data_IF_005261302405
#
_entry.id   IF_005261302405
#
_cell.length_a   1.000
_cell.length_b   1.000
_cell.length_c   1.000
_cell.angle_alpha   90.00
_cell.angle_beta   90.00
_cell.angle_gamma   90.00
#
_symmetry.space_group_name_H-M   'P 1'
#
loop_
_entity.id
_entity.type
_entity.pdbx_description
1 polymer ?
#
# COMPACT_ATOMS: atom_id res chain seq x y z
N UNK A 1 -31.90 -47.18 -37.95
CA UNK A 1 -31.21 -46.68 -37.27
C UNK A 1 -30.36 -45.85 -37.50
N UNK A 2 -31.25 -44.75 -37.24
CA UNK A 2 -31.11 -43.39 -36.84
C UNK A 2 -30.40 -42.85 -35.59
N UNK A 3 -28.80 -42.45 -35.98
CA UNK A 3 -27.82 -42.36 -35.56
C UNK A 3 -28.43 -40.65 -34.84
N UNK A 4 -28.72 -40.54 -33.37
CA UNK A 4 -29.08 -39.36 -32.77
C UNK A 4 -27.76 -38.99 -32.61
N UNK A 5 -27.88 -37.55 -33.56
CA UNK A 5 -26.50 -36.72 -33.73
C UNK A 5 -27.31 -35.85 -32.04
N UNK A 6 -26.33 -36.11 -31.09
CA UNK A 6 -26.43 -35.91 -29.56
C UNK A 6 -25.77 -34.18 -29.86
N UNK A 7 -26.81 -33.42 -29.49
CA UNK A 7 -26.56 -32.30 -30.00
C UNK A 7 -25.79 -31.45 -28.72
N UNK A 8 -24.41 -31.21 -29.08
CA UNK A 8 -23.90 -30.77 -28.15
C UNK A 8 -24.57 -29.32 -27.84
N UNK A 9 -24.80 -28.79 -26.35
CA UNK A 9 -25.86 -28.21 -25.80
C UNK A 9 -24.91 -26.82 -25.92
N UNK A 10 -24.88 -26.10 -26.79
CA UNK A 10 -23.94 -24.68 -26.63
C UNK A 10 -23.79 -24.24 -25.56
N UNK A 11 -25.28 -24.46 -24.40
CA UNK A 11 -25.43 -23.23 -23.42
C UNK A 11 -24.70 -24.02 -22.28
N UNK A 12 -24.91 -25.57 -22.27
CA UNK A 12 -24.42 -26.51 -21.21
C UNK A 12 -21.93 -26.30 -21.90
N UNK A 13 -22.14 -26.49 -22.96
CA UNK A 13 -20.78 -25.83 -22.92
C UNK A 13 -20.20 -24.72 -22.91
N UNK A 14 -20.78 -23.47 -23.24
CA UNK A 14 -20.52 -21.72 -22.74
C UNK A 14 -20.00 -21.85 -20.83
N UNK A 15 -21.29 -22.35 -20.40
CA UNK A 15 -21.51 -22.71 -19.16
C UNK A 15 -20.14 -23.71 -18.28
N UNK A 16 -19.93 -24.25 -19.46
CA UNK A 16 -18.62 -25.12 -18.77
C UNK A 16 -17.05 -24.11 -18.75
N UNK A 17 -17.39 -23.89 -20.08
CA UNK A 17 -16.28 -22.79 -20.12
C UNK A 17 -16.04 -21.86 -19.68
N UNK A 18 -17.47 -21.01 -18.93
CA UNK A 18 -17.51 -20.50 -17.93
C UNK A 18 -16.74 -20.50 -16.81
N UNK A 19 -17.10 -21.88 -16.02
CA UNK A 19 -16.80 -22.56 -14.75
C UNK A 19 -15.41 -22.77 -14.48
N UNK A 20 -14.73 -23.35 -15.79
CA UNK A 20 -13.54 -23.76 -16.29
C UNK A 20 -12.67 -22.21 -15.94
N UNK A 21 -12.87 -21.24 -16.55
CA UNK A 21 -12.70 -19.76 -16.92
C UNK A 21 -12.80 -19.06 -15.37
N UNK A 22 -13.54 -19.19 -15.00
CA UNK A 22 -13.76 -18.83 -13.52
C UNK A 22 -12.70 -19.57 -12.42
N UNK A 23 -12.59 -20.98 -12.22
CA UNK A 23 -12.01 -21.76 -11.76
C UNK A 23 -10.10 -21.26 -12.11
N UNK A 24 -9.84 -21.04 -12.82
CA UNK A 24 -8.64 -20.69 -13.39
C UNK A 24 -8.15 -19.57 -13.00
N UNK A 25 -9.16 -18.57 -12.92
CA UNK A 25 -9.29 -16.85 -12.45
C UNK A 25 -8.89 -17.07 -10.69
N UNK A 26 -9.80 -17.95 -10.12
CA UNK A 26 -9.54 -18.35 -8.73
C UNK A 26 -8.63 -18.64 -8.59
N UNK A 27 -8.62 -19.57 -8.87
CA UNK A 27 -6.88 -20.01 -9.00
C UNK A 27 -5.10 -19.11 -9.25
N UNK A 28 -5.62 -18.40 -10.19
CA UNK A 28 -4.29 -17.24 -10.62
C UNK A 28 -4.47 -16.08 -9.33
N UNK A 29 -5.94 -15.94 -9.11
CA UNK A 29 -5.47 -14.57 -8.61
C UNK A 29 -5.98 -14.76 -6.70
N UNK A 30 -6.01 -16.15 -6.61
CA UNK A 30 -5.95 -16.61 -4.81
C UNK A 30 -4.11 -16.13 -4.77
N UNK A 31 -3.42 -15.60 -4.85
CA UNK A 31 -2.00 -15.16 -4.32
C UNK A 31 -1.54 -14.05 -3.87
N UNK A 32 -2.57 -12.67 -4.11
CA UNK A 32 -2.40 -12.01 -4.05
C UNK A 32 -2.28 -10.93 -2.57
N UNK A 33 -2.76 -12.14 -1.80
CA UNK A 33 -3.17 -12.05 -0.10
C UNK A 33 -1.64 -11.87 0.31
N UNK A 34 -0.67 -12.51 -0.40
CA UNK A 34 0.57 -12.64 -0.06
C UNK A 34 1.04 -11.38 0.23
N UNK A 35 0.82 -10.61 -1.29
CA UNK A 35 1.68 -9.09 -1.60
C UNK A 35 1.30 -8.26 -0.72
N UNK A 36 0.13 -8.24 -0.64
CA UNK A 36 -1.01 -7.50 -0.06
C UNK A 36 0.06 -7.55 1.95
N UNK A 37 -0.24 -8.48 2.13
CA UNK A 37 0.12 -8.89 3.88
C UNK A 37 2.21 -8.41 3.82
N UNK A 38 2.55 -8.63 2.98
CA UNK A 38 4.09 -8.45 3.43
C UNK A 38 4.38 -6.98 2.96
N UNK A 39 3.44 -6.29 2.08
CA UNK A 39 3.18 -4.72 1.92
C UNK A 39 3.10 -4.03 2.81
N UNK A 40 2.14 -4.73 3.45
CA UNK A 40 1.30 -4.52 5.19
C UNK A 40 2.43 -4.57 6.06
N UNK A 41 2.99 -5.34 5.87
CA UNK A 41 3.69 -5.87 7.38
C UNK A 41 5.36 -5.14 6.77
N UNK A 42 5.79 -4.31 5.75
CA UNK A 42 6.63 -3.55 4.94
C UNK A 42 6.55 -1.88 5.78
N UNK A 43 4.98 -1.31 5.60
CA UNK A 43 4.95 -0.04 5.80
C UNK A 43 5.08 -0.42 7.57
N UNK A 44 4.33 -1.21 7.83
CA UNK A 44 3.71 -1.07 9.33
C UNK A 44 5.25 -1.60 10.21
N UNK A 45 6.28 -2.21 9.65
CA UNK A 45 7.52 -2.81 9.87
C UNK A 45 8.17 -0.96 10.34
N UNK A 46 8.39 0.00 9.11
CA UNK A 46 8.17 1.27 9.53
C UNK A 46 8.47 2.08 10.63
N UNK A 47 7.09 2.00 11.40
CA UNK A 47 7.08 2.19 12.80
C UNK A 47 7.92 2.43 14.02
N UNK A 48 9.41 1.56 13.54
CA UNK A 48 10.37 0.91 14.26
C UNK A 48 11.07 2.04 14.32
N UNK A 49 11.25 3.05 13.07
CA UNK A 49 12.30 3.63 12.94
C UNK A 49 11.85 5.23 13.93
N UNK A 50 10.48 5.75 13.99
CA UNK A 50 10.17 6.24 15.16
C UNK A 50 10.78 6.82 16.26
N UNK A 51 10.99 7.54 16.98
CA UNK A 51 11.52 7.61 18.31
C UNK A 51 10.12 7.21 19.52
N UNK A 52 9.27 8.49 19.13
CA UNK A 52 8.15 7.81 20.00
C UNK A 52 7.00 7.38 18.60
N UNK A 53 6.49 6.49 18.17
CA UNK A 53 5.70 6.21 17.37
C UNK A 53 4.41 6.60 18.01
N UNK A 54 3.64 6.34 18.92
CA UNK A 54 2.62 6.64 19.37
C UNK A 54 2.60 8.15 20.87
N UNK A 55 3.44 8.67 20.62
CA UNK A 55 3.82 9.74 21.48
C UNK A 55 3.47 10.74 20.71
N UNK A 56 2.95 12.48 21.13
CA UNK A 56 2.88 13.13 20.32
C UNK A 56 3.91 13.83 19.51
N UNK A 57 3.30 14.29 17.81
CA UNK A 57 4.84 14.70 16.98
C UNK A 57 5.36 15.49 18.04
N UNK A 58 6.40 15.52 17.80
CA UNK A 58 7.61 16.81 18.18
C UNK A 58 7.39 18.05 17.04
N UNK A 59 6.35 19.19 17.26
CA UNK A 59 5.58 20.40 16.70
C UNK A 59 6.70 21.12 16.62
N UNK A 60 8.28 21.18 17.78
CA UNK A 60 9.18 22.43 17.56
C UNK A 60 10.60 21.85 17.08
N UNK A 61 10.30 20.66 16.49
CA UNK A 61 11.57 19.90 16.08
C UNK A 61 11.35 20.65 14.45
N UNK A 62 12.75 20.91 14.16
CA UNK A 62 12.86 21.12 11.97
C UNK A 62 12.37 19.51 11.37
N UNK A 63 11.27 19.11 11.25
CA UNK A 63 11.10 17.74 10.74
C UNK A 63 11.67 17.84 9.39
N UNK A 64 12.76 17.36 9.03
CA UNK A 64 13.53 17.47 7.70
C UNK A 64 13.21 16.04 6.64
N UNK A 65 13.05 17.03 5.69
CA UNK A 65 12.56 16.18 4.00
C UNK A 65 14.11 15.71 3.64
N UNK A 66 13.55 14.84 3.13
CA UNK A 66 12.53 13.86 2.95
C UNK A 66 12.21 12.74 4.19
N UNK A 67 11.00 12.25 4.36
CA UNK A 67 10.21 11.62 5.79
C UNK A 67 10.57 10.31 5.09
N UNK A 68 11.88 9.80 5.83
CA UNK A 68 12.42 8.02 5.28
C UNK A 68 11.56 7.48 6.34
N UNK A 69 11.68 7.53 7.06
CA UNK A 69 10.55 6.86 8.14
C UNK A 69 8.75 6.63 7.75
N UNK A 70 9.04 7.34 6.57
CA UNK A 70 7.74 7.32 5.64
C UNK A 70 6.39 8.68 6.01
N UNK A 71 6.24 8.75 7.47
CA UNK A 71 5.70 10.05 7.61
C UNK A 71 6.55 11.20 8.26
N UNK A 72 5.98 12.15 8.17
CA UNK A 72 6.59 13.89 9.22
C UNK A 72 7.04 12.77 10.54
N UNK A 73 7.90 12.57 10.79
CA UNK A 73 8.23 12.94 12.81
C UNK A 73 9.60 12.49 12.79
N UNK A 74 10.18 12.56 13.60
CA UNK A 74 11.43 12.22 14.27
C UNK A 74 12.00 11.03 14.58
N UNK A 75 13.11 10.80 13.84
CA UNK A 75 13.72 9.34 13.55
C UNK A 75 14.53 8.56 14.55
N UNK A 76 14.84 7.83 15.10
CA UNK A 76 16.01 7.18 15.70
C UNK A 76 17.00 7.15 15.16
N UNK A 77 17.09 7.19 14.04
CA UNK A 77 18.55 7.18 13.08
C UNK A 77 18.13 7.71 11.95
N UNK A 78 19.53 8.53 11.38
CA UNK A 78 19.41 9.35 9.49
C UNK A 78 19.41 8.30 9.00
N UNK A 79 20.45 7.01 8.65
CA UNK A 79 20.62 6.35 7.90
C UNK A 79 19.43 4.53 7.93
N UNK A 80 19.06 3.82 8.79
CA UNK A 80 18.19 3.34 9.35
C UNK A 80 17.17 3.17 7.96
N UNK A 81 15.92 3.99 7.99
CA UNK A 81 15.48 4.43 7.50
C UNK A 81 15.64 4.00 5.76
N UNK A 82 16.32 4.32 5.24
CA UNK A 82 17.33 4.27 3.80
C UNK A 82 17.13 2.19 3.70
N UNK A 83 18.21 2.05 4.31
CA UNK A 83 18.40 0.40 4.17
C UNK A 83 17.31 -0.11 4.27
N UNK A 84 16.13 -0.22 5.32
CA UNK A 84 14.89 -0.40 5.52
C UNK A 84 14.44 -0.36 4.19
N UNK A 85 14.00 0.66 3.30
CA UNK A 85 13.14 0.57 2.26
C UNK A 85 13.79 -0.05 1.08
N UNK A 86 15.18 0.23 0.73
CA UNK A 86 16.23 0.13 -0.19
C UNK A 86 16.74 -1.44 0.15
N UNK A 87 16.49 -2.17 1.41
CA UNK A 87 16.06 -3.90 1.37
C UNK A 87 14.87 -4.69 1.45
N UNK A 88 14.31 -3.60 1.38
CA UNK A 88 12.73 -4.43 2.20
C UNK A 88 11.59 -4.55 1.01
N UNK A 89 11.88 -3.32 -0.32
CA UNK A 89 10.96 -3.34 -1.10
C UNK A 89 11.34 -4.78 -2.09
N UNK A 90 13.01 -4.46 -2.70
CA UNK A 90 13.00 -6.23 -3.31
C UNK A 90 12.94 -7.40 -2.39
N UNK A 91 13.07 -7.05 -1.19
CA UNK A 91 12.65 -8.74 -0.35
C UNK A 91 11.39 -9.03 -0.65
N UNK A 92 10.41 -8.17 -0.58
CA UNK A 92 8.85 -8.25 -0.70
C UNK A 92 8.82 -8.94 -2.04
N UNK A 93 9.15 -7.99 -3.34
CA UNK A 93 8.98 -8.54 -4.27
C UNK A 93 9.79 -9.81 -4.86
N UNK A 94 10.91 -10.61 -4.23
CA UNK A 94 11.90 -11.37 -3.87
C UNK A 94 10.80 -12.70 -3.76
N UNK A 95 10.61 -12.37 -2.36
CA UNK A 95 9.53 -13.32 -1.32
C UNK A 95 8.26 -13.50 -2.52
N UNK A 96 7.36 -12.56 -3.04
CA UNK A 96 6.14 -12.79 -4.10
C UNK A 96 6.50 -13.50 -5.12
N UNK A 97 7.15 -13.19 -5.86
CA UNK A 97 7.58 -14.38 -6.51
C UNK A 97 8.21 -15.04 -6.53
N UNK A 98 9.10 -15.75 -5.45
CA UNK A 98 9.36 -16.82 -5.26
C UNK A 98 8.14 -17.59 -4.89
N UNK A 99 6.88 -17.30 -3.84
CA UNK A 99 5.44 -18.20 -3.62
C UNK A 99 5.21 -18.13 -4.72
N UNK A 100 4.73 -17.38 -5.74
CA UNK A 100 4.32 -17.31 -6.84
C UNK A 100 4.67 -18.81 -7.84
N UNK A 101 6.38 -18.79 -8.19
CA UNK A 101 7.18 -19.72 -8.86
C UNK A 101 7.18 -20.52 -7.82
N UNK A 102 6.81 -20.89 -6.85
CA UNK A 102 6.56 -22.61 -5.79
C UNK A 102 5.05 -22.65 -6.33
N UNK A 103 4.07 -21.88 -6.56
CA UNK A 103 2.79 -22.62 -6.32
C UNK A 103 2.55 -22.59 -7.92
N UNK A 104 3.33 -21.79 -8.99
CA UNK A 104 2.85 -22.12 -10.32
C UNK A 104 3.57 -23.48 -10.69
N UNK A 105 4.61 -24.00 -9.86
CA UNK A 105 5.32 -25.14 -10.09
C UNK A 105 4.06 -26.50 -9.73
N UNK A 106 3.30 -26.19 -8.98
CA UNK A 106 2.14 -26.68 -8.18
C UNK A 106 1.00 -26.77 -9.09
N UNK A 107 0.56 -25.57 -10.29
CA UNK A 107 -0.68 -25.36 -10.79
C UNK A 107 -0.31 -25.03 -12.00
N UNK A 108 0.58 -25.61 -12.64
CA UNK A 108 1.35 -24.96 -14.08
C UNK A 108 1.04 -23.43 -14.52
N UNK A 109 1.35 -22.89 -14.22
CA UNK A 109 1.00 -21.35 -14.78
C UNK A 109 2.12 -20.81 -14.50
N UNK A 110 2.89 -20.31 -15.76
CA UNK A 110 3.74 -19.28 -15.68
C UNK A 110 3.62 -18.09 -15.14
N UNK A 111 4.53 -17.34 -14.79
CA UNK A 111 4.69 -16.16 -14.02
C UNK A 111 5.33 -15.43 -14.53
N UNK A 112 4.38 -13.40 -15.17
CA UNK A 112 5.42 -13.13 -15.99
C UNK A 112 6.59 -11.77 -15.50
N UNK A 113 7.42 -12.70 -14.65
CA UNK A 113 8.38 -12.19 -13.71
C UNK A 113 9.00 -10.82 -14.30
N UNK A 114 9.04 -10.72 -15.43
CA UNK A 114 9.77 -9.48 -15.82
C UNK A 114 8.72 -8.11 -15.58
N UNK A 115 7.77 -8.27 -15.12
CA UNK A 115 7.15 -7.28 -14.75
C UNK A 115 7.37 -6.61 -12.92
N UNK A 116 7.29 -7.86 -12.37
CA UNK A 116 8.21 -7.76 -10.78
C UNK A 116 9.71 -7.57 -11.12
N UNK A 117 10.59 -7.56 -11.79
CA UNK A 117 12.02 -6.99 -11.93
C UNK A 117 11.44 -5.34 -12.62
N UNK A 118 10.75 -4.97 -13.13
CA UNK A 118 10.63 -3.63 -13.97
C UNK A 118 9.82 -2.42 -12.40
N UNK A 119 9.23 -3.49 -12.01
CA UNK A 119 8.18 -2.71 -11.08
C UNK A 119 9.62 -2.59 -9.83
N UNK A 120 10.11 -3.56 -9.33
CA UNK A 120 11.56 -3.22 -8.24
C UNK A 120 12.55 -2.43 -8.73
N UNK A 121 12.45 -2.61 -9.92
CA UNK A 121 13.82 -1.70 -10.35
C UNK A 121 13.10 0.15 -10.59
N UNK A 122 11.97 0.06 -10.65
CA UNK A 122 10.96 0.74 -10.58
C UNK A 122 11.12 1.91 -9.44
N UNK A 123 10.64 1.05 -8.55
CA UNK A 123 10.90 1.49 -7.18
C UNK A 123 12.05 1.67 -6.88
N UNK A 124 12.97 0.91 -7.25
CA UNK A 124 14.64 1.46 -6.28
C UNK A 124 15.11 2.75 -7.00
N UNK A 125 14.78 3.21 -8.53
CA UNK A 125 14.60 4.36 -9.08
C UNK A 125 13.88 5.44 -8.48
N UNK A 126 12.93 5.29 -7.97
CA UNK A 126 12.21 6.20 -7.60
C UNK A 126 12.86 6.64 -5.93
N UNK A 127 13.12 5.53 -5.35
CA UNK A 127 13.57 5.70 -3.97
C UNK A 127 14.90 6.79 -4.16
N UNK A 128 15.68 6.26 -4.98
CA UNK A 128 17.04 6.85 -5.68
C UNK A 128 16.85 8.35 -5.55
N UNK A 129 16.13 8.83 -6.24
CA UNK A 129 15.72 10.53 -6.81
C UNK A 129 15.27 10.82 -5.33
N UNK A 130 13.91 10.39 -4.65
CA UNK A 130 14.19 10.75 -3.10
C UNK A 130 15.04 10.98 -2.80
N UNK A 131 16.30 10.08 -2.66
CA UNK A 131 17.62 10.37 -1.93
C UNK A 131 18.22 11.53 -2.66
N UNK A 132 18.21 11.70 -3.69
CA UNK A 132 19.10 12.84 -4.33
C UNK A 132 18.70 14.28 -3.90
N UNK A 133 17.44 13.98 -3.27
CA UNK A 133 16.13 15.91 -2.75
C UNK A 133 17.24 16.32 -2.05
N UNK A 134 17.83 17.36 -1.95
CA UNK A 134 18.90 18.17 -0.93
C UNK A 134 17.59 18.11 0.39
N UNK A 135 18.09 17.78 1.70
CA UNK A 135 17.95 18.20 3.03
C UNK A 135 17.83 19.73 3.64
N UNK A 136 17.34 20.47 2.44
CA UNK A 136 17.21 22.04 3.11
C UNK A 136 16.35 22.64 3.53
N UNK A 137 16.33 23.81 4.68
CA UNK A 137 15.62 24.04 5.53
C UNK A 137 15.24 25.81 4.72
N UNK A 138 14.34 26.16 4.11
CA UNK A 138 13.66 27.16 3.52
C UNK A 138 12.64 27.50 3.56
N UNK A 139 12.54 28.22 5.15
CA UNK A 139 10.65 28.69 5.29
C UNK A 139 9.71 28.08 5.91
N UNK A 140 9.07 28.44 7.29
CA UNK A 140 7.81 28.30 8.01
C UNK A 140 6.94 27.54 6.92
N UNK A 141 6.49 26.97 5.97
CA UNK A 141 5.73 26.41 5.07
C UNK A 141 5.59 25.30 5.61
N UNK A 142 4.38 24.27 5.79
CA UNK A 142 3.87 23.24 5.56
C UNK A 142 4.52 22.89 4.44
N UNK A 143 4.90 21.44 4.46
CA UNK A 143 5.55 20.74 3.26
C UNK A 143 4.69 20.45 1.93
N UNK A 144 4.88 21.43 1.36
CA UNK A 144 4.38 21.30 0.15
C UNK A 144 4.01 19.95 -0.89
N UNK A 145 4.54 20.10 -2.01
CA UNK A 145 4.84 19.33 -2.93
C UNK A 145 6.09 18.44 -2.56
N UNK A 146 7.17 18.74 -1.87
CA UNK A 146 8.11 18.28 -1.07
C UNK A 146 7.86 17.47 -0.46
N UNK A 147 6.82 17.45 0.74
CA UNK A 147 6.28 16.43 1.61
C UNK A 147 5.30 14.67 1.04
N UNK A 148 5.29 15.11 -0.51
CA UNK A 148 5.23 13.83 -0.95
C UNK A 148 6.55 12.86 -1.16
N UNK A 149 7.46 13.34 -1.08
CA UNK A 149 8.91 12.54 -1.44
C UNK A 149 8.73 11.86 -0.41
N UNK A 150 8.63 10.62 -0.20
CA UNK A 150 8.32 9.56 1.06
C UNK A 150 8.58 8.48 0.23
N UNK A 151 8.93 7.51 0.82
CA UNK A 151 9.24 6.03 0.65
C UNK A 151 7.74 5.32 0.47
N UNK A 152 6.63 5.38 1.10
CA UNK A 152 5.39 5.41 1.36
C UNK A 152 4.51 5.53 -0.14
N UNK A 153 4.79 6.60 -0.62
CA UNK A 153 4.32 7.46 -2.21
C UNK A 153 4.73 6.34 -3.03
N UNK A 154 6.19 5.88 -2.91
CA UNK A 154 7.08 4.87 -3.68
C UNK A 154 6.19 3.53 -3.76
N UNK A 155 6.10 3.39 -2.06
CA UNK A 155 5.05 1.53 -2.21
C UNK A 155 3.85 1.85 -3.09
N UNK A 156 2.81 2.81 -2.70
CA UNK A 156 1.36 3.05 -2.77
C UNK A 156 1.47 2.79 -4.27
N UNK A 157 2.91 3.65 -5.45
CA UNK A 157 2.21 3.23 -6.83
C UNK A 157 2.50 2.32 -7.11
N UNK A 158 3.85 1.14 -6.57
CA UNK A 158 4.41 0.07 -6.59
C UNK A 158 3.46 -0.97 -6.22
N UNK A 159 2.32 -0.71 -5.41
CA UNK A 159 1.06 -1.38 -4.95
C UNK A 159 0.40 -1.85 -6.34
N UNK A 160 -0.19 0.08 -6.33
CA UNK A 160 -1.21 -0.06 -7.60
C UNK A 160 -0.56 -1.02 -8.78
N UNK A 161 0.63 -0.95 -8.92
CA UNK A 161 1.10 -1.61 -10.36
C UNK A 161 1.51 -2.89 -10.11
N UNK A 162 1.75 -3.65 -9.36
CA UNK A 162 1.40 -4.59 -9.04
C UNK A 162 -0.23 -5.43 -8.87
N UNK A 163 -0.91 -4.45 -8.48
CA UNK A 163 -2.23 -4.92 -8.76
C UNK A 163 -3.06 -4.73 -9.69
N UNK A 164 -2.74 -3.72 -10.73
CA UNK A 164 -3.08 -3.53 -11.87
C UNK A 164 -2.42 -5.25 -12.52
N UNK A 165 -1.21 -5.52 -12.64
CA UNK A 165 -0.86 -6.87 -13.65
C UNK A 165 -1.20 -8.05 -12.87
N UNK A 166 -1.28 -8.05 -11.38
CA UNK A 166 -2.05 -9.31 -10.59
C UNK A 166 -3.60 -8.88 -11.09
N UNK A 167 -4.07 -8.04 -11.92
CA UNK A 167 -5.66 -7.63 -11.89
C UNK A 167 -6.30 -7.75 -10.65
N UNK A 168 -5.66 -7.75 -9.87
CA UNK A 168 -6.18 -7.29 -8.23
C UNK A 168 -6.74 -6.28 -7.74
N UNK A 169 -8.18 -5.55 -7.81
CA UNK A 169 -8.46 -4.68 -7.89
C UNK A 169 -8.37 -4.08 -5.94
N UNK A 170 -8.96 -4.72 -5.52
CA UNK A 170 -8.27 -4.87 -3.96
C UNK A 170 -6.97 -4.40 -3.34
N UNK A 171 -6.24 -4.81 -4.39
CA UNK A 171 -4.35 -4.50 -4.13
C UNK A 171 -4.26 -2.96 -4.48
N UNK A 172 -4.67 -2.92 -5.95
CA UNK A 172 -4.94 -1.19 -6.36
C UNK A 172 -5.77 -0.50 -5.92
N UNK A 173 -6.46 -0.76 -4.89
CA UNK A 173 -7.10 -0.15 -4.16
C UNK A 173 -6.96 0.03 -2.87
N UNK A 174 -5.90 -0.36 -2.27
CA UNK A 174 -5.24 0.03 -0.81
C UNK A 174 -4.17 0.16 -1.20
N UNK A 175 -2.81 0.38 -2.25
CA UNK A 175 -2.09 1.11 -2.85
C UNK A 175 -3.06 2.59 -3.29
N UNK A 176 -3.69 2.71 -3.28
CA UNK A 176 -4.78 4.43 -3.82
C UNK A 176 -4.94 4.84 -2.54
N UNK A 177 -4.97 4.45 -1.44
CA UNK A 177 -5.67 4.16 -0.25
C UNK A 177 -4.34 4.57 0.32
N UNK A 178 -3.40 4.01 0.54
CA UNK A 178 -1.80 4.39 1.19
C UNK A 178 -1.47 5.97 0.94
N UNK A 179 -1.59 5.50 -0.43
CA UNK A 179 -0.63 6.99 -1.22
C UNK A 179 -2.06 8.40 -0.73
N UNK A 180 -2.91 8.36 -0.91
CA UNK A 180 -3.98 9.48 -0.41
C UNK A 180 -3.74 9.72 1.31
N UNK A 181 -3.59 9.21 2.02
CA UNK A 181 -3.35 9.00 3.27
C UNK A 181 -1.75 9.78 3.60
N UNK A 182 -0.60 8.75 2.33
CA UNK A 182 0.27 9.74 2.80
C UNK A 182 0.49 10.86 2.34
N UNK A 183 -0.14 11.15 0.95
CA UNK A 183 0.00 12.42 0.26
C UNK A 183 -0.82 13.53 1.35
N UNK A 184 -2.41 13.28 2.51
CA UNK A 184 -2.32 14.11 2.99
C UNK A 184 -2.11 14.69 4.11
N UNK A 185 -1.15 12.94 5.08
CA UNK A 185 -0.37 13.95 6.20
C UNK A 185 1.01 13.87 5.90
N UNK A 186 1.48 14.10 4.45
CA UNK A 186 2.86 14.58 4.40
C UNK A 186 2.50 15.95 3.87
N UNK A 187 1.05 16.39 3.64
CA UNK A 187 1.46 17.87 2.91
C UNK A 187 0.40 18.59 3.66
N UNK A 188 -0.40 18.04 4.47
CA UNK A 188 -1.34 18.95 5.57
C UNK A 188 -0.53 19.02 6.93
N UNK A 189 0.90 18.16 7.28
CA UNK A 189 1.35 18.21 8.80
C UNK A 189 0.22 17.06 8.92
N UNK A 190 1.21 16.35 10.43
CA UNK A 190 0.37 15.01 10.74
C UNK A 190 -1.11 14.94 11.44
N UNK A 191 -1.66 14.74 10.73
CA UNK A 191 -3.03 14.69 10.94
C UNK A 191 -4.05 16.30 10.75
N UNK A 192 -2.83 17.47 9.98
CA UNK A 192 -3.75 18.81 9.91
C UNK A 192 -5.39 18.81 9.00
N UNK A 193 -5.78 19.39 9.79
CA UNK A 193 -6.99 19.57 8.68
C UNK A 193 -7.30 21.06 8.34
N UNK A 194 -7.99 21.37 7.17
CA UNK A 194 -8.29 22.70 6.69
C UNK A 194 -9.12 23.27 7.98
N UNK A 195 -9.44 25.04 7.69
CA UNK A 195 -10.44 25.41 9.05
C UNK A 195 -11.33 24.84 8.29
N UNK A 196 -12.04 24.61 6.73
CA UNK A 196 -12.91 24.21 6.32
C UNK A 196 -13.47 22.94 6.59
N UNK A 197 -12.82 21.93 7.25
CA UNK A 197 -12.90 20.48 7.61
C UNK A 197 -13.24 20.47 8.99
N UNK A 198 -12.13 21.64 9.83
CA UNK A 198 -12.65 21.40 11.03
C UNK A 198 -13.51 22.57 11.73
N UNK A 199 -14.35 23.04 10.57
CA UNK A 199 -15.70 23.83 10.44
C UNK A 199 -17.01 22.76 10.59
N UNK A 200 -16.82 22.11 10.02
CA UNK A 200 -17.51 20.81 9.09
C UNK A 200 -17.79 19.84 10.15
N UNK A 201 -16.33 19.47 10.95
CA UNK A 201 -16.22 18.69 12.30
C UNK A 201 -16.91 18.85 13.04
N UNK A 202 -16.79 19.98 13.11
CA UNK A 202 -17.30 21.11 14.50
C UNK A 202 -18.83 21.56 14.65
N UNK A 203 -19.74 20.79 13.42
CA UNK A 203 -21.06 20.91 13.20
C UNK A 203 -21.25 22.19 13.16
N UNK A 204 -20.38 23.17 12.76
CA UNK A 204 -20.71 24.66 12.11
C UNK A 204 -20.35 25.89 13.14
N UNK A 205 -20.04 25.54 14.35
CA UNK A 205 -19.42 26.02 15.27
C UNK A 205 -17.96 26.34 15.81
N UNK A 206 -17.65 27.48 15.39
CA UNK A 206 -16.37 27.62 16.27
C UNK A 206 -15.00 26.76 15.56
N UNK A 207 -14.90 26.35 14.20
CA UNK A 207 -13.60 26.30 13.60
C UNK A 207 -12.92 27.39 13.51
N UNK A 208 -11.90 27.14 14.19
CA UNK A 208 -10.50 27.93 13.62
C UNK A 208 -10.16 27.98 12.26
N UNK A 209 -10.63 30.10 12.00
CA UNK A 209 -10.05 29.79 10.68
C UNK A 209 -8.66 29.35 9.82
N UNK A 210 -7.93 29.16 10.58
CA UNK A 210 -6.32 28.57 10.89
C UNK A 210 -6.50 27.20 10.52
N UNK A 211 -7.12 26.41 10.40
CA UNK A 211 -7.51 24.66 10.95
C UNK A 211 -7.27 24.26 11.90
N UNK A 212 -7.03 22.72 12.33
CA UNK A 212 -6.96 22.19 13.49
C UNK A 212 -6.35 21.09 13.38
N UNK A 213 -6.08 19.73 14.61
CA UNK A 213 -5.71 18.92 14.20
C UNK A 213 -6.34 17.60 14.27
N UNK A 214 -6.78 16.56 13.67
CA UNK A 214 -7.24 15.46 13.98
C UNK A 214 -6.43 14.45 14.77
N UNK A 215 -6.84 15.10 16.34
CA UNK A 215 -6.65 14.33 17.45
C UNK A 215 -7.50 12.79 17.70
N UNK A 216 -8.64 12.43 17.51
CA UNK A 216 -9.42 11.50 17.14
C UNK A 216 -8.33 10.05 17.00
N UNK A 217 -8.45 9.46 17.89
CA UNK A 217 -7.81 8.17 17.88
C UNK A 217 -6.27 8.16 17.43
N UNK A 218 -6.04 8.98 18.11
CA UNK A 218 -4.63 9.34 17.69
C UNK A 218 -4.31 9.49 16.19
N UNK A 219 -5.05 9.90 15.36
CA UNK A 219 -5.00 10.14 14.14
C UNK A 219 -3.39 10.98 13.46
N UNK A 220 -3.17 12.18 14.86
CA UNK A 220 -1.85 12.74 14.36
C UNK A 220 -0.52 12.63 14.59
N UNK A 221 -0.37 10.92 14.98
CA UNK A 221 0.72 10.50 15.35
C UNK A 221 0.90 9.26 14.39
N UNK A 222 1.96 8.83 14.17
CA UNK A 222 2.54 8.34 13.15
C UNK A 222 2.07 6.22 12.97
N UNK A 223 2.27 5.86 14.56
CA UNK A 223 2.05 4.70 14.85
C UNK A 223 0.26 4.14 14.29
N UNK A 224 -0.63 5.37 14.79
CA UNK A 224 -2.68 4.92 14.54
C UNK A 224 -2.47 5.07 12.65
N UNK A 225 -1.52 6.32 12.49
CA UNK A 225 -1.57 6.31 11.09
C UNK A 225 -1.10 5.35 10.01
N UNK A 226 0.05 4.62 10.54
CA UNK A 226 0.54 3.43 9.77
C UNK A 226 -0.29 2.40 9.63
N UNK A 227 -1.14 2.00 10.97
CA UNK A 227 -2.62 1.08 11.19
C UNK A 227 -3.08 1.63 10.42
N UNK A 228 -3.85 2.84 9.84
CA UNK A 228 -4.82 3.05 9.25
C UNK A 228 -4.52 3.14 7.80
N UNK A 229 -3.58 3.33 7.03
CA UNK A 229 -2.92 3.04 6.06
C UNK A 229 -3.09 1.72 5.63
N UNK A 230 -2.44 0.93 6.84
CA UNK A 230 -2.56 -0.70 5.40
C UNK A 230 -3.68 -1.61 6.07
N UNK A 231 -4.69 -1.17 6.92
CA UNK A 231 -6.07 -1.45 6.84
C UNK A 231 -6.71 -2.05 5.25
N UNK A 232 -6.68 -1.43 4.47
CA UNK A 232 -7.07 -1.82 3.37
C UNK A 232 -6.44 -3.15 2.86
N UNK A 233 -5.25 -3.19 3.01
CA UNK A 233 -4.68 -4.28 2.51
C UNK A 233 -4.44 -5.57 3.65
N UNK A 234 -4.74 -5.39 4.48
CA UNK A 234 -4.57 -6.25 5.70
C UNK A 234 -6.40 -6.72 5.42
N UNK A 235 -7.20 -6.04 5.12
CA UNK A 235 -8.62 -6.48 5.18
C UNK A 235 -8.56 -7.57 3.81
N UNK A 236 -8.06 -7.25 3.17
CA UNK A 236 -8.22 -7.65 1.36
C UNK A 236 -7.30 -8.94 1.35
N UNK A 237 -6.31 -9.17 2.30
CA UNK A 237 -5.20 -9.87 2.36
C UNK A 237 -6.09 -11.30 3.44
N UNK A 238 -6.72 -10.53 4.52
CA UNK A 238 -7.49 -11.72 5.10
C UNK A 238 -8.83 -12.38 4.01
N UNK A 239 -9.47 -11.77 4.07
CA UNK A 239 -10.75 -12.13 2.87
C UNK A 239 -10.11 -12.94 2.05
N UNK A 240 -9.04 -13.00 1.28
CA UNK A 240 -8.25 -13.54 0.15
C UNK A 240 -7.96 -14.70 1.15
N UNK A 241 -7.29 -14.84 1.91
CA UNK A 241 -7.43 -16.00 2.93
C UNK A 241 -8.13 -16.82 3.01
N UNK A 242 -9.16 -16.48 3.55
CA UNK A 242 -10.69 -17.07 4.18
C UNK A 242 -11.26 -17.65 3.27
N UNK A 243 -11.58 -17.07 1.79
CA UNK A 243 -11.74 -17.92 0.79
C UNK A 243 -11.19 -18.59 -0.24
N UNK A 244 -9.98 -18.56 0.33
CA UNK A 244 -8.94 -19.93 0.04
C UNK A 244 -9.18 -21.21 1.06
N UNK A 245 -9.61 -20.98 2.19
CA UNK A 245 -9.56 -22.17 3.03
C UNK A 245 -10.61 -22.87 3.47
N UNK A 246 -11.88 -21.43 2.94
CA UNK A 246 -13.44 -22.48 2.66
C UNK A 246 -14.13 -22.84 1.38
N UNK A 247 -13.09 -23.16 0.70
CA UNK A 247 -13.22 -24.05 -0.41
C UNK A 247 -13.11 -25.53 -0.64
N UNK A 248 -12.74 -25.65 0.86
CA UNK A 248 -12.26 -27.50 1.26
C UNK A 248 -13.35 -27.83 2.11
N UNK A 249 -14.66 -27.32 2.38
CA UNK A 249 -15.93 -28.07 2.92
C UNK A 249 -17.01 -28.72 1.86
#
# INVERSE_FOLDING_TARGET
MTESAQGMDPEGTLAEVRRVRERARRLAHGGAWLTALLLAALVLGSTAWYEAPFGEPDQDGWITHPFWAGLPNVTRSEVGPYLYWFLGIPLVVAATGAWYRWRGGRVGMRVAWHWYVAITLGALASLAVVAAVPRTPDGDHPPGWAGLLTPLIVVAVAAVALGAVERSPGLMAGGVWLGLITAWHSTAGMGGLSGGATWLLNGGDGGSADGGQLTLLGLHRPGPVLLLMVLPLVLVAGRQLWRTRGGTA
#
